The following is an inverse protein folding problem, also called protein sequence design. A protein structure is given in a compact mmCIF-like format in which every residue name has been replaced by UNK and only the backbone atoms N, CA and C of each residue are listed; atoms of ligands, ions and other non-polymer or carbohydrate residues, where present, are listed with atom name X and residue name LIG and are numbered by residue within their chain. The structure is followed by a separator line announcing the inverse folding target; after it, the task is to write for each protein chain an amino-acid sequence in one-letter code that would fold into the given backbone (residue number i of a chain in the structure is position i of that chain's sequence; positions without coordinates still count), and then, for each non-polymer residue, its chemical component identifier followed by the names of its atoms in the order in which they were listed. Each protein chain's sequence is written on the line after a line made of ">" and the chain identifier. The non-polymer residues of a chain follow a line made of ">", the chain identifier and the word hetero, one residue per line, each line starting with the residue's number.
data_IF_061131039027
#
_entry.id   IF_061131039027
#
_cell.length_a   1.000
_cell.length_b   1.000
_cell.length_c   1.000
_cell.angle_alpha   90.00
_cell.angle_beta   90.00
_cell.angle_gamma   90.00
#
_symmetry.space_group_name_H-M   'P 1'
#
loop_
_entity.id
_entity.type
_entity.pdbx_description
1 polymer ?
#
# COMPACT_ATOMS: atom_id res chain seq x y z
N UNK A 1 -5.78 -24.28 5.86
CA UNK A 1 -5.94 -23.66 5.13
C UNK A 1 -5.76 -23.68 4.96
N UNK A 2 -5.67 -23.44 4.83
CA UNK A 2 -5.45 -23.35 3.78
C UNK A 2 -4.85 -22.53 3.59
N UNK A 3 -3.72 -22.67 3.83
CA UNK A 3 -3.04 -21.32 4.05
C UNK A 3 -2.91 -21.46 3.10
N UNK A 4 -2.40 -21.30 3.02
CA UNK A 4 -2.20 -21.13 2.40
C UNK A 4 -2.76 -20.29 2.86
N UNK A 5 -3.28 -20.61 2.78
CA UNK A 5 -4.14 -19.74 2.35
C UNK A 5 -4.61 -18.93 2.38
N UNK A 6 -5.72 -18.25 1.99
CA UNK A 6 -6.14 -17.19 1.95
C UNK A 6 -6.98 -16.40 3.54
N UNK A 7 -7.27 -18.03 4.57
CA UNK A 7 -7.47 -17.62 5.31
C UNK A 7 -7.07 -16.41 6.44
N UNK A 8 -5.88 -16.13 6.36
CA UNK A 8 -4.84 -15.70 7.23
C UNK A 8 -4.27 -14.24 6.90
N UNK A 9 -5.17 -13.81 5.02
CA UNK A 9 -4.82 -12.77 5.22
C UNK A 9 -6.19 -11.68 5.81
N UNK A 10 -5.21 -10.43 6.13
CA UNK A 10 -6.21 -9.70 6.75
C UNK A 10 -6.52 -8.38 6.11
N UNK A 11 -7.31 -7.98 6.20
CA UNK A 11 -8.36 -6.85 5.51
C UNK A 11 -9.15 -6.02 6.53
N UNK A 12 -8.34 -4.91 7.01
CA UNK A 12 -8.78 -3.96 8.21
C UNK A 12 -10.64 -3.33 7.10
N UNK A 13 -11.33 -3.27 7.73
CA UNK A 13 -12.21 -2.87 7.51
C UNK A 13 -12.92 -0.94 7.74
N UNK A 14 -11.75 -0.86 7.91
CA UNK A 14 -12.00 0.63 8.78
C UNK A 14 -10.74 1.28 7.04
N UNK A 15 -10.26 0.85 6.41
CA UNK A 15 -9.26 1.28 4.99
C UNK A 15 -10.36 1.39 3.74
N UNK A 16 -9.20 2.05 2.45
CA UNK A 16 -10.07 1.78 1.63
C UNK A 16 -8.73 0.74 0.57
N UNK A 17 -8.96 0.30 -0.28
CA UNK A 17 -7.75 -0.38 -1.24
C UNK A 17 -8.45 -0.14 -2.85
N UNK A 18 -7.20 -0.46 -3.28
CA UNK A 18 -7.08 0.03 -5.24
C UNK A 18 -6.95 -1.26 -5.46
N UNK A 19 -7.16 -1.62 -6.73
CA UNK A 19 -6.97 -3.11 -7.50
C UNK A 19 -5.73 -3.81 -7.85
N UNK A 20 -4.57 -3.02 -7.83
CA UNK A 20 -3.44 -3.08 -7.46
C UNK A 20 -2.65 -3.34 -5.82
N UNK A 21 -3.67 -3.50 -5.33
CA UNK A 21 -3.46 -4.24 -3.95
C UNK A 21 -2.61 -2.92 -2.95
N UNK A 22 -3.10 -1.60 -2.88
CA UNK A 22 -2.62 -0.94 -1.91
C UNK A 22 -3.72 -0.53 -1.29
N UNK A 23 -3.30 -0.09 -0.31
CA UNK A 23 -4.53 0.29 1.19
C UNK A 23 -4.27 1.69 1.10
N UNK A 24 -5.36 2.28 1.52
CA UNK A 24 -5.39 3.92 1.88
C UNK A 24 -6.32 4.04 3.30
N UNK A 25 -5.48 4.87 4.06
CA UNK A 25 -5.92 5.19 5.26
C UNK A 25 -6.41 6.93 5.39
N UNK A 26 -7.21 6.83 5.62
CA UNK A 26 -7.82 9.14 5.51
C UNK A 26 -7.23 9.23 6.97
N UNK A 27 -6.46 10.42 6.79
CA UNK A 27 -6.02 11.34 8.03
C UNK A 27 -6.68 11.99 7.95
N UNK A 28 -6.33 13.82 8.58
CA UNK A 28 -6.80 14.93 8.94
C UNK A 28 -6.60 15.48 7.73
N UNK A 29 -7.19 16.59 7.40
CA UNK A 29 -6.70 17.44 6.50
C UNK A 29 -6.26 17.74 5.15
N UNK A 30 -7.52 16.44 4.20
CA UNK A 30 -6.85 15.92 3.51
C UNK A 30 -5.16 14.88 2.77
N UNK A 31 -5.40 14.60 4.06
CA UNK A 31 -3.50 13.65 3.99
C UNK A 31 -4.27 11.90 4.01
N UNK A 32 -3.47 11.44 3.15
CA UNK A 32 -3.81 10.24 3.75
C UNK A 32 -2.68 9.16 3.61
N UNK A 33 -2.58 7.94 4.04
CA UNK A 33 -1.23 7.43 4.56
C UNK A 33 -1.89 6.02 3.47
N UNK A 34 -0.27 5.55 2.50
CA UNK A 34 -0.95 4.17 1.52
C UNK A 34 0.74 3.59 2.29
N UNK A 35 0.03 2.39 1.38
CA UNK A 35 1.03 1.13 1.30
C UNK A 35 0.05 -0.11 0.99
N UNK A 36 0.78 -0.84 0.53
CA UNK A 36 0.73 -2.45 -0.13
C UNK A 36 -0.02 -3.44 1.30
N UNK A 37 -1.14 -4.28 0.60
CA UNK A 37 -1.90 -4.88 1.51
C UNK A 37 -1.10 -6.30 2.08
N UNK A 38 -1.82 -6.62 2.70
CA UNK A 38 -1.70 -7.67 3.07
C UNK A 38 -1.22 -9.07 2.44
N UNK A 39 -2.35 -9.31 1.50
CA UNK A 39 -1.97 -10.20 0.42
C UNK A 39 -1.27 -9.91 -0.53
N UNK A 40 -0.96 -8.49 -0.83
CA UNK A 40 0.43 -8.00 -1.56
C UNK A 40 1.68 -8.86 -0.80
N UNK A 41 1.96 -8.30 0.04
CA UNK A 41 3.37 -8.77 0.55
C UNK A 41 3.31 -9.89 0.69
N UNK A 42 2.63 -11.34 1.33
CA UNK A 42 2.60 -12.07 0.83
C UNK A 42 2.97 -12.79 -0.37
N UNK A 43 2.01 -11.95 -1.80
CA UNK A 43 2.64 -12.78 -2.95
C UNK A 43 3.99 -12.31 -3.05
N UNK A 44 5.09 -11.60 -2.59
CA UNK A 44 5.99 -11.22 -2.72
C UNK A 44 6.92 -11.45 -2.36
N UNK A 45 7.09 -12.12 -0.91
CA UNK A 45 7.73 -12.36 0.01
C UNK A 45 8.40 -12.08 0.97
N UNK A 46 9.75 -12.02 0.70
CA UNK A 46 10.33 -11.82 1.63
C UNK A 46 11.05 -10.26 1.04
N UNK A 47 10.52 -9.33 1.61
CA UNK A 47 10.77 -7.74 1.08
C UNK A 47 12.32 -7.10 1.43
N UNK A 48 13.09 -6.83 0.50
CA UNK A 48 14.73 -6.59 0.70
C UNK A 48 14.77 -5.45 0.79
N UNK A 49 13.92 -4.67 -0.28
CA UNK A 49 14.18 -2.66 -0.59
C UNK A 49 13.12 -2.65 -1.07
N UNK A 50 12.86 -1.22 -0.50
CA UNK A 50 11.46 0.21 -0.47
C UNK A 50 12.39 0.96 -1.00
N UNK A 51 11.86 1.52 -2.29
CA UNK A 51 12.62 2.83 -2.69
C UNK A 51 11.04 3.73 -2.58
N UNK A 52 10.79 4.96 -2.60
CA UNK A 52 9.79 5.49 -2.65
C UNK A 52 10.30 7.07 -3.22
N UNK A 53 9.32 7.59 -4.04
CA UNK A 53 9.63 8.88 -4.55
C UNK A 53 9.72 9.80 -3.27
N UNK A 54 10.48 11.19 -3.25
CA UNK A 54 11.07 11.67 -2.99
C UNK A 54 9.58 12.94 -2.40
N UNK A 55 9.62 13.52 -1.09
CA UNK A 55 8.71 14.44 -1.05
C UNK A 55 8.63 15.33 -1.70
N UNK A 56 7.61 15.94 -1.94
CA UNK A 56 7.10 17.03 -3.10
C UNK A 56 6.77 16.29 -4.41
N UNK A 57 6.91 15.18 -4.42
CA UNK A 57 6.66 14.84 -5.76
C UNK A 57 5.18 14.24 -6.17
N UNK A 58 4.69 15.32 -7.18
CA UNK A 58 3.41 14.85 -7.56
C UNK A 58 3.11 13.43 -8.25
N UNK A 59 1.81 13.22 -8.06
CA UNK A 59 1.99 11.42 -8.80
C UNK A 59 0.01 11.59 -8.42
N UNK A 60 0.08 11.00 -10.33
CA UNK A 60 -1.40 11.07 -10.41
C UNK A 60 -1.95 9.16 -9.95
N UNK A 61 -3.33 9.22 -9.82
CA UNK A 61 -3.54 8.08 -10.00
C UNK A 61 -3.54 7.10 -10.46
N UNK A 62 -2.88 5.89 -10.47
CA UNK A 62 -2.28 4.49 -11.22
C UNK A 62 -0.88 5.10 -11.87
N UNK A 63 -0.26 6.05 -11.53
CA UNK A 63 1.36 6.47 -11.29
C UNK A 63 1.98 5.54 -10.72
N UNK A 64 3.28 5.47 -11.20
CA UNK A 64 4.22 4.70 -10.36
C UNK A 64 4.87 5.55 -9.08
N UNK A 65 4.88 5.17 -7.81
CA UNK A 65 5.19 6.01 -6.62
C UNK A 65 6.92 5.64 -6.09
N UNK A 66 6.96 4.39 -6.52
CA UNK A 66 8.15 3.68 -6.30
C UNK A 66 8.18 2.67 -6.47
N UNK A 67 8.96 1.36 -5.40
CA UNK A 67 9.31 0.41 -6.16
C UNK A 67 9.51 -0.43 -4.45
N UNK A 68 8.74 -1.53 -4.62
CA UNK A 68 9.35 -2.96 -4.27
C UNK A 68 10.08 -3.91 -4.29
N UNK A 69 10.72 -4.48 -3.95
CA UNK A 69 11.91 -5.38 -4.33
C UNK A 69 11.62 -6.74 -3.12
N UNK A 70 11.70 -8.06 -3.53
CA UNK A 70 11.87 -9.15 -2.40
C UNK A 70 12.27 -9.79 -3.45
N UNK A 71 12.59 -11.09 -2.61
CA UNK A 71 13.74 -11.74 -2.42
C UNK A 71 13.51 -12.69 -4.14
N UNK A 72 12.05 -12.90 -4.75
CA UNK A 72 11.45 -13.26 -6.28
C UNK A 72 11.62 -12.51 -6.74
N UNK A 73 11.04 -11.33 -6.77
CA UNK A 73 10.83 -10.03 -7.54
C UNK A 73 10.46 -8.81 -7.38
N UNK A 74 10.65 -7.54 -8.41
CA UNK A 74 10.87 -6.23 -8.03
C UNK A 74 9.00 -6.06 -8.90
N UNK A 75 8.30 -5.29 -8.08
CA UNK A 75 6.79 -4.45 -8.19
C UNK A 75 7.10 -3.29 -7.94
N UNK A 76 6.35 -2.35 -9.04
CA UNK A 76 6.19 -0.95 -8.98
C UNK A 76 5.21 -0.95 -7.77
N UNK A 77 5.03 0.31 -7.68
CA UNK A 77 3.89 0.69 -6.64
C UNK A 77 3.42 2.04 -6.84
N UNK A 78 1.67 1.24 -7.31
CA UNK A 78 1.11 2.41 -7.91
C UNK A 78 0.27 3.03 -7.28
N UNK A 79 0.00 4.71 -7.33
CA UNK A 79 -0.62 5.45 -6.29
C UNK A 79 -1.95 4.67 -6.67
N UNK A 80 -2.95 4.92 -5.27
CA UNK A 80 -4.15 4.48 -5.82
C UNK A 80 -4.74 6.01 -5.25
N UNK A 81 -4.47 7.06 -5.33
CA UNK A 81 -5.05 8.29 -5.04
C UNK A 81 -3.99 9.15 -5.75
N UNK A 82 -4.51 10.61 -6.83
CA UNK A 82 -3.89 11.44 -7.12
C UNK A 82 -2.81 12.46 -5.86
N UNK A 83 -2.14 13.06 -5.88
CA UNK A 83 -1.54 13.83 -4.80
C UNK A 83 -0.05 14.22 -4.73
N UNK A 84 0.36 14.99 -3.84
CA UNK A 84 1.75 15.06 -3.54
C UNK A 84 2.03 14.27 -2.49
N UNK A 85 3.22 13.67 -2.98
CA UNK A 85 3.99 12.83 -1.21
C UNK A 85 4.39 14.05 -0.18
N UNK A 86 4.09 13.67 0.96
CA UNK A 86 4.24 14.93 2.05
C UNK A 86 4.91 14.27 2.81
N UNK A 87 5.19 12.81 3.16
CA UNK A 87 6.20 12.12 4.14
C UNK A 87 6.42 10.44 3.70
N UNK A 88 7.32 10.11 3.45
CA UNK A 88 8.23 9.04 3.39
C UNK A 88 8.47 8.50 4.54
N UNK A 89 8.35 7.11 4.91
CA UNK A 89 8.75 5.95 5.73
C UNK A 89 10.24 5.53 5.73
N UNK A 90 10.57 6.63 6.27
CA UNK A 90 12.25 6.35 6.14
C UNK A 90 13.17 5.01 7.23
N UNK A 91 11.73 4.55 8.11
CA UNK A 91 12.27 3.33 8.24
C UNK A 91 12.40 1.95 7.73
N UNK A 92 11.43 2.15 6.52
CA UNK A 92 11.87 1.17 5.99
C UNK A 92 13.06 0.71 4.68
N UNK A 93 14.40 2.05 4.75
CA UNK A 93 15.11 1.88 4.32
C UNK A 93 16.14 1.05 5.22
N UNK A 94 16.02 0.77 6.19
CA UNK A 94 16.90 0.20 7.21
C UNK A 94 16.36 -1.26 7.57
N UNK A 95 14.72 -1.39 7.35
CA UNK A 95 14.02 -2.43 7.98
C UNK A 95 12.83 -2.83 6.81
N UNK A 96 12.94 -2.95 5.63
CA UNK A 96 12.22 -3.24 4.98
C UNK A 96 11.38 -3.83 4.79
N UNK A 97 12.01 -5.24 5.69
CA UNK A 97 10.97 -6.64 6.82
C UNK A 97 9.79 -6.17 7.24
N UNK A 98 10.13 -4.62 7.48
CA UNK A 98 8.29 -4.33 8.05
C UNK A 98 7.27 -4.28 7.22
N UNK A 99 7.57 -4.15 5.86
CA UNK A 99 6.31 -4.19 5.26
C UNK A 99 5.66 -5.88 5.42
N UNK A 100 6.72 -6.76 5.07
CA UNK A 100 5.73 -8.33 5.82
C UNK A 100 5.13 -8.14 7.21
N UNK A 101 6.09 -7.73 7.85
CA UNK A 101 5.62 -7.86 9.86
C UNK A 101 4.60 -7.11 10.04
N UNK A 102 4.05 -5.58 9.40
CA UNK A 102 2.92 -4.94 10.00
C UNK A 102 2.61 -4.31 8.69
N UNK A 103 2.61 -4.83 7.64
CA UNK A 103 1.80 -3.88 6.15
C UNK A 103 0.94 -3.02 6.34
N UNK A 104 0.11 -2.75 7.27
CA UNK A 104 -0.60 -1.72 7.69
C UNK A 104 -0.45 -0.70 8.60
N UNK A 105 0.41 -0.82 9.06
CA UNK A 105 0.93 -0.26 10.53
C UNK A 105 2.54 0.45 10.23
N UNK A 106 3.65 -0.22 10.84
CA UNK A 106 4.75 0.14 10.13
C UNK A 106 5.69 -0.41 8.54
N UNK A 107 5.08 -0.72 8.17
CA UNK A 107 5.19 -1.12 6.84
C UNK A 107 4.64 -0.13 5.95
N UNK A 108 3.68 0.88 6.37
CA UNK A 108 3.19 1.98 5.21
C UNK A 108 4.16 2.45 4.48
N UNK A 109 4.01 3.16 4.06
CA UNK A 109 4.78 3.51 2.14
C UNK A 109 5.56 4.88 2.34
N UNK A 110 4.55 5.68 2.60
CA UNK A 110 4.33 6.80 2.55
C UNK A 110 2.71 7.98 2.75
N UNK A 111 2.98 9.16 2.64
CA UNK A 111 1.68 9.61 3.04
C UNK A 111 1.70 11.05 2.02
N UNK A 112 0.38 11.05 1.45
CA UNK A 112 0.12 11.87 0.35
C UNK A 112 -0.88 13.33 0.69
N UNK A 113 -0.85 13.62 0.16
CA UNK A 113 -1.84 14.99 0.30
C UNK A 113 -2.67 14.49 -0.78
N UNK A 114 -3.88 14.48 -0.80
CA UNK A 114 -5.20 14.83 -1.89
C UNK A 114 -5.51 15.99 -2.05
N UNK A 115 -6.12 16.02 -3.80
CA UNK A 115 -6.98 16.77 -3.93
C UNK A 115 -8.27 16.21 -4.19
N UNK A 116 -9.71 16.90 -3.67
CA UNK A 116 -11.10 15.97 -4.11
C UNK A 116 -11.28 14.62 -3.18
N UNK A 117 -12.05 14.16 -3.71
CA UNK A 117 -12.45 12.79 -3.07
C UNK A 117 -11.37 11.64 -3.01
N UNK A 118 -10.93 11.14 -1.47
CA UNK A 118 -10.07 9.85 -1.62
C UNK A 118 -10.20 8.92 -1.85
N UNK A 119 -11.67 8.38 -1.92
CA UNK A 119 -12.57 6.89 -1.81
C UNK A 119 -12.80 7.12 -3.33
N UNK A 120 -12.79 7.94 -4.44
CA UNK A 120 -13.57 7.83 -5.88
C UNK A 120 -12.74 6.89 -6.31
N UNK A 121 -13.07 5.63 -6.44
CA UNK A 121 -12.67 4.44 -7.57
C UNK A 121 -11.94 3.51 -6.85
N UNK A 122 -11.98 3.56 -5.30
CA UNK A 122 -11.55 2.61 -4.59
C UNK A 122 -12.17 1.55 -3.75
N UNK A 123 -12.08 0.50 -3.68
CA UNK A 123 -12.55 -0.36 -2.84
C UNK A 123 -12.93 -0.38 -1.27
N UNK A 124 -14.00 -0.62 -0.65
CA UNK A 124 -13.86 -1.11 0.35
C UNK A 124 -13.44 -2.47 1.01
N UNK A 125 -13.55 -2.70 2.14
CA UNK A 125 -12.93 -4.17 2.34
C UNK A 125 -13.55 -5.32 2.12
N UNK A 126 -15.00 -4.91 1.82
CA UNK A 126 -15.97 -6.26 1.52
C UNK A 126 -15.38 -6.43 -0.32
N UNK A 127 -15.64 -5.64 -0.80
CA UNK A 127 -15.13 -5.66 -2.43
C UNK A 127 -13.99 -5.93 -2.71
N UNK A 128 -12.95 -5.55 -2.23
CA UNK A 128 -11.80 -5.97 -2.01
C UNK A 128 -11.39 -7.75 -1.45
N UNK A 129 -12.14 -7.67 -0.75
CA UNK A 129 -12.10 -9.34 -0.01
C UNK A 129 -12.40 -10.25 -1.23
N UNK A 130 -13.38 -9.88 -1.75
CA UNK A 130 -14.24 -10.27 -3.32
C UNK A 130 -12.81 -10.39 -4.55
N UNK A 131 -12.36 -9.18 -4.65
CA UNK A 131 -11.11 -9.40 -5.76
C UNK A 131 -10.15 -10.50 -5.78
N UNK A 132 -9.81 -10.83 -4.25
CA UNK A 132 -8.88 -11.74 -3.79
C UNK A 132 -9.24 -13.11 -3.70
N UNK A 133 -10.66 -13.49 -3.22
CA UNK A 133 -10.68 -14.67 -3.14
C UNK A 133 -10.92 -15.47 -4.61
N UNK A 134 -10.66 -15.99 -4.87
CA UNK A 134 -11.05 -16.95 -6.07
C UNK A 134 -10.41 -18.05 -6.06
#
# INVERSE_FOLDING_TARGET
>A
MRKGSFGHVNVPVDLWYSTDHEWVRKLDDGLVRIGITDYAQDALGDVVFVEVAEVGTPVATGGSFGEVESTKSVSELFAPVSGEVVAVNEDLEAAPERVNEDPYGDGGSCEMRTEGPTTDGLLDASAYLALIEV
#
